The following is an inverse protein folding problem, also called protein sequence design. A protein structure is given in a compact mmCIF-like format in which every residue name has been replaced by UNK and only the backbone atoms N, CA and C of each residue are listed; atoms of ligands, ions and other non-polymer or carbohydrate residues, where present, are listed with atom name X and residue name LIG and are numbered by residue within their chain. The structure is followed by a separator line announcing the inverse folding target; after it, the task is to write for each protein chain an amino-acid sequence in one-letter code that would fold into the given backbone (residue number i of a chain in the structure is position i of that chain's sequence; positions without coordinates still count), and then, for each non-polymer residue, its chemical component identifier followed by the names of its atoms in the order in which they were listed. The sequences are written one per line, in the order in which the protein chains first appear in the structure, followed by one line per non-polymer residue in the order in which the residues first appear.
data_IF_257365981724
#
_entry.id   IF_257365981724
#
_cell.length_a   1.000
_cell.length_b   1.000
_cell.length_c   1.000
_cell.angle_alpha   90.00
_cell.angle_beta   90.00
_cell.angle_gamma   90.00
#
_symmetry.space_group_name_H-M   'P 1'
#
loop_
_entity.id
_entity.type
_entity.pdbx_description
1 polymer ?
#
# COMPACT_ATOMS: atom_id res chain seq x y z
N UNK A 1 27.89 -17.57 -21.87
CA UNK A 1 26.92 -17.31 -22.05
C UNK A 1 25.85 -15.95 -21.64
N UNK A 2 25.55 -16.46 -19.63
CA UNK A 2 25.18 -15.69 -19.06
C UNK A 2 25.99 -14.66 -18.97
N UNK A 3 27.32 -13.91 -18.94
CA UNK A 3 27.89 -12.72 -19.16
C UNK A 3 27.19 -11.71 -20.37
N UNK A 4 27.31 -12.89 -21.75
CA UNK A 4 26.62 -12.20 -23.14
C UNK A 4 25.17 -11.98 -22.97
N UNK A 5 24.17 -12.80 -22.43
CA UNK A 5 22.84 -12.32 -21.55
C UNK A 5 23.01 -10.64 -20.98
N UNK A 6 23.39 -11.14 -19.85
CA UNK A 6 23.62 -9.41 -18.92
C UNK A 6 24.00 -8.51 -20.01
N UNK A 7 25.35 -8.74 -20.51
CA UNK A 7 25.95 -7.68 -21.66
C UNK A 7 24.60 -7.18 -22.87
N UNK A 8 24.25 -7.90 -23.33
CA UNK A 8 23.05 -8.02 -24.23
C UNK A 8 22.20 -6.91 -23.76
N UNK A 9 21.68 -7.60 -22.94
CA UNK A 9 20.51 -7.03 -21.88
C UNK A 9 21.06 -5.50 -21.47
N UNK A 10 21.64 -5.01 -20.35
CA UNK A 10 22.45 -4.11 -20.26
C UNK A 10 22.53 -3.29 -21.09
N UNK A 11 23.37 -3.41 -22.74
CA UNK A 11 23.31 -2.40 -23.97
C UNK A 11 21.86 -2.22 -24.18
N UNK A 12 20.85 -2.81 -24.43
CA UNK A 12 19.47 -2.86 -25.07
C UNK A 12 18.98 -2.01 -24.04
N UNK A 13 19.10 -2.36 -22.37
CA UNK A 13 18.47 -1.45 -21.66
C UNK A 13 19.30 0.10 -21.97
N UNK A 14 20.32 0.15 -22.16
CA UNK A 14 21.57 1.58 -22.29
C UNK A 14 20.30 1.95 -23.46
N UNK A 15 20.58 1.45 -24.70
CA UNK A 15 20.06 1.91 -25.78
C UNK A 15 18.76 2.89 -25.78
N UNK A 16 18.06 1.83 -25.06
CA UNK A 16 16.70 2.35 -24.97
C UNK A 16 16.59 3.53 -24.36
N UNK A 17 16.75 3.53 -23.07
CA UNK A 17 17.02 4.90 -21.83
C UNK A 17 17.40 6.29 -22.65
N UNK A 18 18.80 5.47 -23.75
CA UNK A 18 19.11 7.17 -24.82
C UNK A 18 18.01 7.19 -25.87
N UNK A 19 17.22 6.28 -25.95
CA UNK A 19 16.28 7.06 -26.97
C UNK A 19 14.90 7.12 -26.34
N UNK A 20 14.27 6.96 -25.40
CA UNK A 20 13.24 7.32 -24.71
C UNK A 20 13.38 8.53 -23.12
N UNK A 21 14.47 8.44 -22.88
CA UNK A 21 15.15 8.98 -21.31
C UNK A 21 14.36 10.72 -22.00
N UNK A 22 14.04 11.50 -21.83
CA UNK A 22 14.00 13.18 -21.54
C UNK A 22 15.22 13.45 -21.15
N UNK A 23 15.78 14.53 -21.87
CA UNK A 23 17.43 15.38 -21.70
C UNK A 23 16.51 16.13 -19.82
N UNK A 24 17.18 15.58 -18.96
CA UNK A 24 16.69 16.20 -17.67
C UNK A 24 16.49 15.70 -16.63
N UNK A 25 15.96 14.53 -16.93
CA UNK A 25 15.61 13.48 -15.42
C UNK A 25 16.42 13.35 -14.54
N UNK A 26 15.86 12.86 -13.50
CA UNK A 26 16.68 12.73 -12.32
C UNK A 26 17.45 11.63 -12.27
N UNK A 27 18.85 10.96 -12.09
CA UNK A 27 19.40 10.10 -12.30
C UNK A 27 19.06 8.61 -11.25
N UNK A 28 17.92 9.00 -9.59
CA UNK A 28 17.59 7.59 -9.68
C UNK A 28 16.61 7.11 -10.74
N UNK A 29 15.37 7.87 -11.28
CA UNK A 29 14.70 7.50 -12.24
C UNK A 29 15.44 6.31 -13.15
N UNK A 30 16.46 7.06 -13.40
CA UNK A 30 17.21 6.30 -14.93
C UNK A 30 17.71 4.98 -14.44
N UNK A 31 18.29 4.65 -13.32
CA UNK A 31 18.94 3.74 -12.64
C UNK A 31 17.75 2.65 -12.37
N UNK A 32 16.80 3.30 -11.95
CA UNK A 32 15.61 2.07 -11.49
C UNK A 32 15.09 1.60 -12.72
N UNK A 33 14.71 2.74 -13.75
CA UNK A 33 13.87 2.31 -14.82
C UNK A 33 15.23 1.27 -16.07
N UNK A 34 16.18 2.07 -15.75
CA UNK A 34 17.41 0.83 -16.57
C UNK A 34 17.72 -0.72 -15.80
N UNK A 35 17.40 -0.56 -14.05
CA UNK A 35 17.66 -1.84 -13.92
C UNK A 35 16.29 -2.47 -13.84
N UNK A 36 15.09 -2.38 -13.97
CA UNK A 36 13.66 -2.83 -14.34
C UNK A 36 13.95 -3.46 -15.86
N UNK A 37 14.58 -2.48 -16.67
CA UNK A 37 14.52 -3.21 -18.02
C UNK A 37 15.60 -4.08 -18.43
N UNK A 38 16.92 -3.93 -17.99
CA UNK A 38 17.99 -5.22 -17.75
C UNK A 38 17.23 -6.39 -17.02
N UNK A 39 16.59 -6.15 -15.87
CA UNK A 39 16.19 -7.29 -15.38
C UNK A 39 14.90 -8.40 -16.41
N UNK A 40 13.98 -7.47 -17.00
CA UNK A 40 13.04 -7.73 -18.30
C UNK A 40 13.68 -8.67 -19.27
N UNK A 41 15.09 -7.62 -20.40
CA UNK A 41 15.40 -8.35 -20.80
C UNK A 41 16.42 -9.65 -20.55
N UNK A 42 16.95 -9.80 -19.78
CA UNK A 42 17.75 -10.74 -19.02
C UNK A 42 16.64 -12.01 -18.95
N UNK A 43 15.48 -11.79 -18.71
CA UNK A 43 14.66 -13.04 -18.36
C UNK A 43 13.94 -14.21 -19.43
N UNK A 44 13.92 -12.93 -20.56
CA UNK A 44 13.87 -13.68 -22.11
C UNK A 44 15.10 -14.49 -22.62
N UNK A 45 16.35 -13.70 -22.10
CA UNK A 45 17.71 -14.81 -22.99
C UNK A 45 18.11 -16.23 -22.08
N UNK A 46 17.18 -15.79 -20.76
CA UNK A 46 16.69 -17.21 -19.63
C UNK A 46 16.22 -18.98 -19.91
N UNK A 47 15.02 -17.78 -20.62
CA UNK A 47 13.88 -18.62 -20.98
C UNK A 47 14.37 -19.74 -21.67
N UNK A 48 14.70 -19.29 -22.85
CA UNK A 48 15.12 -21.42 -23.62
C UNK A 48 16.02 -22.11 -22.70
N UNK A 49 17.13 -21.54 -22.12
CA UNK A 49 17.74 -22.95 -20.98
C UNK A 49 16.81 -23.27 -19.81
N UNK A 50 15.68 -22.51 -19.46
CA UNK A 50 15.05 -23.36 -18.57
C UNK A 50 14.25 -24.12 -19.69
N UNK A 51 13.42 -23.74 -20.59
CA UNK A 51 12.90 -24.94 -21.64
C UNK A 51 13.54 -25.93 -21.65
N UNK A 52 14.68 -25.92 -21.82
CA UNK A 52 15.90 -27.24 -22.56
C UNK A 52 16.36 -27.78 -20.92
N UNK A 53 16.24 -27.09 -20.04
CA UNK A 53 16.42 -27.64 -18.43
C UNK A 53 15.09 -28.53 -18.35
N UNK A 54 13.45 -27.97 -18.38
CA UNK A 54 12.56 -28.63 -18.04
C UNK A 54 12.12 -30.08 -18.96
N UNK A 55 12.52 -29.79 -20.40
CA UNK A 55 12.21 -31.23 -21.12
C UNK A 55 13.43 -32.18 -20.77
N UNK A 56 14.79 -31.55 -20.46
CA UNK A 56 16.04 -32.88 -19.80
C UNK A 56 15.08 -33.41 -18.58
N UNK A 57 14.63 -33.05 -17.75
CA UNK A 57 13.90 -33.52 -16.57
C UNK A 57 13.05 -34.18 -16.70
N UNK A 58 11.80 -34.05 -17.97
CA UNK A 58 10.71 -34.49 -17.80
C UNK A 58 11.44 -36.05 -19.08
N UNK A 59 12.59 -35.87 -19.67
CA UNK A 59 12.68 -37.14 -20.56
C UNK A 59 13.79 -38.19 -19.14
N UNK A 60 14.38 -37.52 -18.22
CA UNK A 60 14.71 -38.36 -17.11
C UNK A 60 13.53 -38.92 -16.42
N UNK A 61 12.65 -37.81 -16.15
CA UNK A 61 11.46 -39.29 -15.68
C UNK A 61 10.64 -39.91 -16.07
N UNK A 62 10.48 -39.77 -17.20
CA UNK A 62 9.84 -40.63 -18.04
C UNK A 62 11.09 -42.40 -18.27
N UNK A 63 11.91 -41.47 -18.58
CA UNK A 63 13.03 -42.50 -19.39
C UNK A 63 13.42 -43.91 -17.51
N UNK A 64 13.35 -43.18 -16.36
CA UNK A 64 12.94 -44.04 -15.26
C UNK A 64 12.60 -44.34 -14.88
N UNK A 65 10.65 -44.42 -15.25
CA UNK A 65 9.86 -44.58 -15.14
C UNK A 65 9.49 -46.18 -16.10
N UNK A 66 10.08 -46.11 -17.70
CA UNK A 66 9.95 -46.98 -18.24
C UNK A 66 10.77 -47.89 -18.38
N UNK A 67 12.27 -47.97 -17.22
CA UNK A 67 13.00 -49.05 -16.77
C UNK A 67 12.65 -49.56 -15.34
N UNK A 68 12.01 -49.10 -15.13
CA UNK A 68 11.20 -49.70 -13.56
C UNK A 68 10.57 -51.49 -13.68
N UNK A 69 11.00 -52.18 -13.07
CA UNK A 69 10.24 -53.42 -13.81
C UNK A 69 8.54 -53.56 -13.55
N UNK A 70 7.56 -53.88 -14.74
CA UNK A 70 6.61 -54.10 -14.73
C UNK A 70 6.28 -55.28 -14.45
N UNK A 71 5.83 -55.51 -13.53
CA UNK A 71 5.77 -56.92 -12.64
C UNK A 71 4.37 -57.65 -13.36
N UNK A 72 4.53 -58.64 -14.02
CA UNK A 72 3.79 -59.26 -14.82
C UNK A 72 2.05 -58.69 -15.14
N UNK A 73 2.26 -57.87 -16.30
CA UNK A 73 1.25 -57.02 -16.98
C UNK A 73 1.52 -57.32 -18.20
N UNK A 74 0.63 -57.97 -18.89
CA UNK A 74 0.69 -58.60 -20.35
C UNK A 74 0.73 -57.10 -21.05
N UNK A 75 1.22 -57.57 -22.26
CA UNK A 75 2.05 -56.42 -22.74
C UNK A 75 0.84 -55.80 -23.93
N UNK A 76 -0.17 -55.59 -23.80
CA UNK A 76 -1.37 -54.99 -24.57
C UNK A 76 -1.77 -54.17 -24.51
N UNK A 77 -1.83 -52.85 -23.22
CA UNK A 77 -2.42 -52.04 -23.29
C UNK A 77 -1.31 -50.52 -22.96
N UNK A 78 0.19 -50.92 -23.66
CA UNK A 78 0.69 -49.46 -23.30
C UNK A 78 0.43 -48.95 -24.91
N UNK A 79 -0.63 -47.78 -24.99
CA UNK A 79 -0.59 -46.58 -25.95
C UNK A 79 0.95 -46.34 -25.69
N UNK A 80 1.73 -46.59 -27.00
CA UNK A 80 3.06 -45.93 -26.84
C UNK A 80 3.03 -44.89 -27.84
N UNK A 81 3.38 -43.76 -26.72
CA UNK A 81 3.47 -42.31 -27.48
C UNK A 81 4.71 -42.76 -28.37
N UNK A 82 4.78 -43.25 -29.94
CA UNK A 82 5.82 -43.19 -30.71
C UNK A 82 6.72 -42.26 -30.50
N UNK A 83 7.21 -41.64 -29.34
CA UNK A 83 8.34 -40.45 -29.03
C UNK A 83 9.28 -41.00 -27.80
N UNK A 84 9.85 -42.13 -27.55
CA UNK A 84 10.50 -42.77 -26.70
C UNK A 84 11.99 -42.29 -26.59
N UNK A 85 12.69 -41.00 -26.34
CA UNK A 85 13.88 -41.06 -26.44
C UNK A 85 14.87 -42.24 -25.30
N UNK A 86 15.32 -42.65 -26.45
CA UNK A 86 16.46 -43.38 -25.71
C UNK A 86 18.19 -42.79 -24.91
N UNK A 87 18.13 -41.89 -25.29
CA UNK A 87 18.96 -41.23 -24.86
C UNK A 87 18.97 -39.91 -24.49
N UNK A 88 18.81 -39.19 -23.78
CA UNK A 88 18.58 -37.94 -22.82
C UNK A 88 19.51 -37.01 -22.95
N UNK A 89 20.19 -36.71 -24.33
CA UNK A 89 21.28 -35.69 -24.47
C UNK A 89 20.84 -34.34 -23.63
N UNK A 90 21.15 -34.26 -22.24
CA UNK A 90 21.43 -32.66 -21.52
C UNK A 90 22.71 -32.33 -21.61
N UNK A 91 22.64 -31.03 -22.13
CA UNK A 91 23.65 -29.99 -22.13
C UNK A 91 24.36 -29.80 -20.49
N UNK A 92 25.47 -30.30 -20.37
CA UNK A 92 26.44 -30.32 -18.99
C UNK A 92 26.38 -28.53 -18.98
N UNK A 93 25.33 -27.84 -17.84
CA UNK A 93 25.83 -26.44 -17.12
C UNK A 93 26.16 -26.81 -16.13
N UNK A 94 27.42 -25.94 -15.66
CA UNK A 94 27.73 -25.32 -13.97
C UNK A 94 27.13 -24.28 -14.11
N UNK A 95 26.13 -24.25 -12.79
CA UNK A 95 25.26 -23.08 -12.17
C UNK A 95 23.84 -23.10 -12.65
N UNK A 96 23.71 -24.63 -13.41
CA UNK A 96 21.71 -24.61 -13.44
C UNK A 96 21.14 -25.36 -12.15
N UNK A 97 21.67 -25.71 -11.21
CA UNK A 97 21.33 -25.91 -9.98
C UNK A 97 20.30 -25.47 -9.10
N UNK A 98 20.43 -24.29 -9.11
CA UNK A 98 19.46 -23.09 -8.36
C UNK A 98 18.33 -22.52 -9.63
N UNK A 99 18.37 -23.03 -10.49
CA UNK A 99 17.39 -22.47 -11.86
C UNK A 99 15.92 -22.94 -11.02
N UNK A 100 15.81 -24.46 -11.05
CA UNK A 100 14.29 -25.29 -10.77
C UNK A 100 13.69 -24.45 -9.68
N UNK A 101 14.90 -23.57 -9.13
CA UNK A 101 14.21 -22.83 -7.18
C UNK A 101 13.87 -21.50 -7.83
N UNK A 102 15.00 -21.00 -8.59
CA UNK A 102 14.68 -19.52 -9.09
C UNK A 102 13.83 -18.70 -9.97
N UNK A 103 13.51 -19.66 -10.88
CA UNK A 103 12.38 -19.13 -11.77
C UNK A 103 10.96 -19.22 -11.15
N UNK A 104 10.56 -20.44 -10.90
CA UNK A 104 9.49 -20.68 -9.71
C UNK A 104 9.31 -19.31 -8.68
N UNK A 105 10.22 -19.50 -8.28
CA UNK A 105 10.44 -18.22 -6.84
C UNK A 105 10.17 -16.78 -7.75
N UNK A 106 11.23 -16.10 -8.48
CA UNK A 106 11.09 -15.13 -9.03
C UNK A 106 9.47 -14.84 -9.64
N UNK A 107 9.15 -15.80 -10.43
CA UNK A 107 7.77 -15.63 -11.11
C UNK A 107 6.73 -15.47 -9.87
N UNK A 108 6.60 -16.37 -8.59
CA UNK A 108 5.77 -15.90 -7.75
C UNK A 108 5.77 -14.92 -6.98
N UNK A 109 7.07 -14.13 -6.71
CA UNK A 109 7.51 -12.59 -6.46
C UNK A 109 7.11 -11.35 -6.86
N UNK A 110 7.29 -11.45 -8.06
CA UNK A 110 7.11 -10.75 -9.13
C UNK A 110 5.23 -10.74 -9.49
N UNK A 111 4.39 -11.45 -9.31
CA UNK A 111 2.92 -12.14 -9.59
C UNK A 111 2.88 -11.13 -8.02
N UNK A 112 3.24 -11.64 -7.04
CA UNK A 112 2.64 -11.13 -5.61
C UNK A 112 3.19 -9.25 -5.64
N UNK A 113 4.18 -9.16 -6.00
CA UNK A 113 4.60 -7.56 -6.33
C UNK A 113 3.78 -7.01 -7.55
N UNK A 114 3.53 -7.40 -8.09
CA UNK A 114 2.56 -6.95 -9.42
C UNK A 114 1.32 -6.38 -8.97
N UNK A 115 0.38 -7.41 -7.79
CA UNK A 115 -0.64 -7.06 -7.24
C UNK A 115 -0.71 -5.88 -6.19
N UNK A 116 0.71 -6.08 -5.53
CA UNK A 116 0.98 -5.59 -4.28
C UNK A 116 0.97 -3.92 -4.40
N UNK A 117 2.16 -3.89 -5.54
CA UNK A 117 2.68 -2.26 -6.08
C UNK A 117 1.49 -1.83 -6.85
N UNK A 118 0.54 -2.60 -7.59
CA UNK A 118 -0.65 -1.54 -8.10
C UNK A 118 -1.86 -1.02 -6.95
N UNK A 119 -1.37 -1.85 -5.89
CA UNK A 119 -2.38 -1.35 -4.83
C UNK A 119 -2.26 -0.50 -4.00
N UNK A 120 -0.74 -0.49 -3.46
CA UNK A 120 0.05 0.66 -2.96
C UNK A 120 0.30 1.95 -3.44
N UNK A 121 0.33 1.97 -4.98
CA UNK A 121 0.39 3.11 -5.71
C UNK A 121 -0.91 3.37 -5.99
N UNK A 122 -2.25 2.97 -6.02
CA UNK A 122 -3.13 3.41 -5.74
C UNK A 122 -3.52 4.37 -4.92
N UNK A 123 -3.07 3.42 -3.76
CA UNK A 123 -3.57 3.88 -2.05
C UNK A 123 -2.27 5.03 -1.79
N UNK A 124 -1.46 5.32 -2.76
CA UNK A 124 0.09 6.41 -2.14
C UNK A 124 -0.57 7.37 -2.75
N UNK A 125 -1.29 7.43 -4.42
CA UNK A 125 -2.20 8.45 -5.03
C UNK A 125 -3.41 9.23 -4.14
N UNK A 126 -4.07 8.37 -3.77
CA UNK A 126 -5.33 8.47 -2.66
C UNK A 126 -5.02 9.36 -1.41
N UNK A 127 -3.43 8.90 -1.17
CA UNK A 127 -3.26 9.40 0.34
C UNK A 127 -3.56 11.22 0.25
N UNK A 128 -3.85 11.76 1.13
CA UNK A 128 -4.10 13.08 1.46
C UNK A 128 -2.91 13.64 2.31
N UNK A 129 -1.61 12.81 2.64
CA UNK A 129 -1.11 13.03 3.24
C UNK A 129 0.31 14.33 2.67
N UNK A 130 0.57 15.31 3.30
CA UNK A 130 1.78 15.82 2.90
C UNK A 130 2.92 15.73 2.88
N UNK A 131 3.87 14.70 3.23
CA UNK A 131 5.24 14.03 2.88
C UNK A 131 5.27 12.77 2.54
N UNK A 132 6.25 12.87 1.74
CA UNK A 132 6.32 11.28 1.20
C UNK A 132 6.24 10.22 1.91
N UNK A 133 6.57 10.32 3.03
CA UNK A 133 7.14 9.15 4.15
C UNK A 133 5.58 8.92 4.68
N UNK A 134 4.97 9.69 5.06
CA UNK A 134 3.54 9.68 5.50
C UNK A 134 2.83 9.34 4.25
N UNK A 135 2.53 9.71 3.31
CA UNK A 135 1.91 9.02 2.36
C UNK A 135 2.45 7.21 2.06
N UNK A 136 3.06 7.13 1.66
CA UNK A 136 3.98 5.69 2.22
C UNK A 136 3.29 4.54 3.14
N UNK A 137 3.57 5.67 4.50
CA UNK A 137 2.61 4.67 5.66
C UNK A 137 1.09 4.40 5.52
N UNK A 138 0.32 5.68 5.23
CA UNK A 138 -0.47 5.20 4.93
C UNK A 138 -1.34 4.41 3.84
N UNK A 139 -0.27 4.57 2.87
CA UNK A 139 -0.60 3.52 1.76
C UNK A 139 -0.82 2.03 2.29
N UNK A 140 0.75 2.17 2.85
CA UNK A 140 0.47 0.52 3.80
C UNK A 140 -0.26 0.11 4.51
N UNK A 141 -1.18 1.04 5.42
CA UNK A 141 -1.74 1.23 6.26
C UNK A 141 -3.40 0.29 5.91
N UNK A 142 -3.67 1.33 4.90
CA UNK A 142 -4.39 0.68 4.00
C UNK A 142 -4.91 -0.85 3.10
N UNK A 143 -3.93 -0.63 2.70
CA UNK A 143 -3.37 -2.04 2.38
C UNK A 143 -3.18 -3.05 2.89
N UNK A 144 -2.66 -2.93 3.82
CA UNK A 144 -2.75 -3.95 5.16
C UNK A 144 -3.76 -3.97 6.32
N UNK A 145 -4.43 -3.19 6.30
CA UNK A 145 -6.04 -2.90 6.16
C UNK A 145 -7.06 -4.19 5.74
N UNK A 146 -6.71 -3.95 4.55
CA UNK A 146 -7.76 -4.99 3.57
C UNK A 146 -7.26 -6.28 3.57
N UNK A 147 -5.98 -6.35 3.17
CA UNK A 147 -5.18 -7.88 3.02
C UNK A 147 -4.71 -8.54 4.21
N UNK A 148 -4.52 -8.08 5.51
CA UNK A 148 -4.20 -8.83 6.81
C UNK A 148 -5.22 -10.01 6.65
N UNK A 149 -6.79 -9.02 7.16
CA UNK A 149 -8.38 -10.11 8.21
C UNK A 149 -8.36 -11.24 6.56
N UNK A 150 -8.37 -10.84 5.03
CA UNK A 150 -8.34 -11.80 4.14
C UNK A 150 -7.19 -13.02 4.77
N UNK A 151 -6.09 -13.02 4.39
CA UNK A 151 -4.91 -13.44 4.64
C UNK A 151 -5.46 -14.30 5.65
N UNK A 152 -5.58 -13.57 6.86
CA UNK A 152 -5.78 -14.91 7.99
C UNK A 152 -7.07 -15.42 8.40
N UNK A 153 -7.78 -15.30 7.43
CA UNK A 153 -9.21 -16.31 6.95
C UNK A 153 -8.62 -17.21 5.98
N UNK A 154 -7.53 -16.52 5.08
CA UNK A 154 -7.32 -17.79 4.12
C UNK A 154 -6.61 -19.07 4.85
N UNK A 155 -5.22 -18.41 5.97
CA UNK A 155 -4.13 -19.40 6.33
C UNK A 155 -4.88 -20.68 7.07
N UNK A 156 -5.99 -19.82 8.07
CA UNK A 156 -6.92 -20.47 9.27
C UNK A 156 -7.57 -21.43 8.02
N UNK A 157 -8.53 -21.15 7.24
CA UNK A 157 -9.12 -22.20 6.16
C UNK A 157 -8.10 -23.01 5.46
N UNK A 158 -6.71 -23.02 5.05
CA UNK A 158 -5.61 -24.41 4.94
C UNK A 158 -5.01 -24.82 5.89
N UNK A 159 -4.98 -24.23 7.32
CA UNK A 159 -4.52 -25.30 8.70
C UNK A 159 -6.16 -25.97 8.65
N UNK A 160 -7.11 -26.01 8.89
CA UNK A 160 -8.67 -26.43 8.88
C UNK A 160 -8.22 -27.63 7.76
N UNK A 161 -8.26 -27.51 6.63
CA UNK A 161 -7.81 -28.64 5.70
C UNK A 161 -6.88 -29.86 6.08
N UNK A 162 -5.63 -29.12 6.22
CA UNK A 162 -4.18 -29.62 6.70
C UNK A 162 -5.16 -30.78 7.89
N UNK A 163 -5.63 -30.01 9.15
CA UNK A 163 -5.88 -30.74 9.89
C UNK A 163 -6.98 -32.03 9.87
N UNK A 164 -8.11 -31.59 9.11
CA UNK A 164 -9.13 -32.44 8.72
C UNK A 164 -9.13 -33.50 7.95
N UNK A 165 -7.72 -33.52 6.74
CA UNK A 165 -8.00 -34.11 5.59
C UNK A 165 -6.37 -34.57 5.54
N UNK A 166 -5.75 -34.30 6.40
CA UNK A 166 -4.22 -35.05 6.28
C UNK A 166 -3.49 -34.56 5.34
N UNK A 167 -3.75 -33.62 4.75
CA UNK A 167 -3.11 -33.12 3.63
C UNK A 167 -1.92 -33.08 3.60
N UNK A 168 -1.05 -33.26 2.74
CA UNK A 168 0.60 -33.22 2.84
C UNK A 168 0.79 -31.38 2.59
N UNK A 169 1.97 -30.79 3.08
CA UNK A 169 2.13 -29.50 2.27
C UNK A 169 2.40 -29.23 0.70
N UNK A 170 3.27 -30.62 0.40
CA UNK A 170 3.33 -30.38 -1.52
C UNK A 170 1.88 -30.02 -2.00
N UNK A 171 1.00 -31.19 -1.19
CA UNK A 171 -0.28 -31.44 -2.08
C UNK A 171 -0.68 -29.69 -1.71
N UNK A 172 -1.17 -29.21 -0.23
CA UNK A 172 -1.40 -27.30 0.00
C UNK A 172 -0.66 -26.47 -1.25
N UNK A 173 0.62 -26.93 -1.44
CA UNK A 173 1.04 -25.74 -1.92
C UNK A 173 0.73 -26.27 -3.89
N UNK A 174 0.42 -27.28 -4.15
CA UNK A 174 0.16 -27.12 -5.54
C UNK A 174 -1.66 -26.53 -6.01
N UNK A 175 -2.49 -27.17 -4.29
CA UNK A 175 -3.57 -26.62 -4.67
C UNK A 175 -3.78 -24.74 -4.28
N UNK A 176 -2.97 -24.06 -4.03
CA UNK A 176 -2.62 -23.09 -3.97
C UNK A 176 -2.05 -22.56 -5.21
N UNK A 177 -1.55 -23.07 -5.67
CA UNK A 177 -1.09 -22.54 -6.93
C UNK A 177 -1.37 -22.57 -8.14
N UNK A 178 -1.83 -23.57 -8.42
CA UNK A 178 -3.33 -24.16 -9.00
C UNK A 178 -4.49 -23.15 -9.21
N UNK A 179 -4.88 -22.50 -7.78
CA UNK A 179 -5.96 -21.56 -7.52
C UNK A 179 -5.81 -20.27 -8.08
N UNK A 180 -4.45 -19.69 -8.11
CA UNK A 180 -4.09 -18.53 -8.40
C UNK A 180 -3.71 -17.77 -9.80
N UNK A 181 -3.32 -19.51 -10.44
CA UNK A 181 -3.46 -19.57 -11.98
C UNK A 181 -4.92 -19.01 -12.40
N UNK A 182 -5.64 -20.47 -11.89
CA UNK A 182 -7.45 -19.95 -12.45
C UNK A 182 -7.63 -18.96 -12.44
N UNK A 183 -7.68 -18.14 -10.99
CA UNK A 183 -7.78 -16.50 -11.11
C UNK A 183 -7.30 -15.90 -11.88
N UNK A 184 -6.09 -15.85 -12.31
CA UNK A 184 -5.56 -15.10 -13.08
C UNK A 184 -6.12 -15.54 -14.67
N UNK A 185 -5.92 -16.31 -14.84
CA UNK A 185 -6.91 -16.61 -16.28
C UNK A 185 -8.52 -16.13 -16.27
N UNK A 186 -9.22 -16.34 -15.68
CA UNK A 186 -10.57 -16.10 -15.27
C UNK A 186 -10.43 -14.46 -15.54
N UNK A 187 -9.43 -13.80 -14.68
CA UNK A 187 -9.20 -12.34 -14.83
C UNK A 187 -8.80 -12.13 -16.40
N UNK A 188 -7.71 -12.49 -16.55
CA UNK A 188 -7.03 -12.07 -18.22
C UNK A 188 -8.80 -12.33 -19.08
N UNK A 189 -9.34 -13.76 -19.29
CA UNK A 189 -10.13 -13.83 -19.85
C UNK A 189 -11.18 -12.92 -19.82
N UNK A 190 -11.51 -12.49 -18.73
CA UNK A 190 -12.64 -11.26 -18.28
C UNK A 190 -11.98 -9.71 -18.93
N UNK A 191 -10.94 -9.28 -18.69
CA UNK A 191 -10.34 -8.53 -19.41
C UNK A 191 -10.18 -8.14 -20.58
N UNK A 192 -9.59 -9.18 -21.46
CA UNK A 192 -9.55 -9.29 -22.73
C UNK A 192 -10.86 -9.28 -23.40
N UNK A 193 -11.94 -9.25 -23.27
CA UNK A 193 -13.28 -9.24 -24.00
C UNK A 193 -13.51 -8.10 -23.64
N UNK A 194 -13.22 -6.93 -22.62
CA UNK A 194 -13.50 -5.95 -22.61
C UNK A 194 -12.43 -4.95 -23.71
N UNK A 195 -11.04 -5.17 -23.11
CA UNK A 195 -10.35 -4.78 -24.22
C UNK A 195 -10.17 -4.73 -25.91
N UNK A 196 -10.57 -6.16 -26.17
CA UNK A 196 -10.71 -6.12 -27.66
C UNK A 196 -12.03 -5.11 -28.48
N UNK A 197 -12.98 -4.79 -27.51
CA UNK A 197 -14.18 -4.02 -27.87
C UNK A 197 -13.60 -2.37 -27.73
N UNK A 198 -13.79 -2.49 -26.46
CA UNK A 198 -13.66 -0.73 -25.78
C UNK A 198 -12.22 0.16 -26.43
N UNK A 199 -10.91 -0.60 -26.70
CA UNK A 199 -10.10 -0.11 -27.15
C UNK A 199 -9.85 0.35 -28.58
N UNK A 200 -10.12 -0.40 -29.60
CA UNK A 200 -10.68 0.14 -30.41
C UNK A 200 -11.76 0.83 -31.06
N UNK A 201 -13.03 1.05 -30.04
CA UNK A 201 -13.86 1.74 -30.17
C UNK A 201 -13.96 3.46 -29.71
N UNK A 202 -13.32 3.14 -28.48
CA UNK A 202 -12.39 4.61 -28.40
C UNK A 202 -11.54 5.38 -28.92
N UNK A 203 -11.01 4.39 -29.82
CA UNK A 203 -9.26 5.26 -30.71
C UNK A 203 -10.39 5.59 -31.65
N UNK A 204 -11.52 5.07 -32.17
CA UNK A 204 -12.17 5.42 -33.42
C UNK A 204 -13.46 6.75 -32.64
N UNK A 205 -13.53 6.48 -31.74
CA UNK A 205 -14.22 8.28 -30.75
C UNK A 205 -13.02 8.78 -30.90
N UNK A 206 -11.61 9.17 -30.28
CA UNK A 206 -10.80 9.67 -30.43
C UNK A 206 -10.40 10.44 -31.60
N UNK A 207 -10.81 9.60 -32.85
CA UNK A 207 -10.28 10.30 -34.09
C UNK A 207 -11.23 11.34 -34.91
N UNK A 208 -12.64 11.49 -34.14
CA UNK A 208 -13.06 12.58 -34.19
C UNK A 208 -13.04 13.53 -33.70
N UNK A 209 -12.00 14.97 -34.08
CA UNK A 209 -12.18 15.67 -33.29
C UNK A 209 -12.77 16.79 -32.77
N UNK A 210 -13.99 16.86 -33.30
CA UNK A 210 -15.05 18.02 -33.37
C UNK A 210 -15.91 17.40 -31.96
N UNK A 211 -16.48 15.83 -32.46
CA UNK A 211 -17.23 15.34 -31.27
C UNK A 211 -16.36 15.51 -29.92
N UNK A 212 -15.06 14.95 -29.97
CA UNK A 212 -14.79 15.33 -28.89
C UNK A 212 -13.76 16.49 -28.24
N UNK A 213 -14.00 17.27 -29.03
CA UNK A 213 -13.61 18.77 -28.35
C UNK A 213 -14.78 19.39 -27.85
N UNK A 214 -16.30 18.95 -28.91
CA UNK A 214 -17.63 19.14 -27.54
C UNK A 214 -18.22 18.46 -26.41
N UNK A 215 -17.45 17.22 -26.20
CA UNK A 215 -17.80 16.64 -25.01
C UNK A 215 -16.73 17.01 -24.38
N UNK A 216 -15.37 17.54 -24.67
CA UNK A 216 -14.44 18.04 -23.46
C UNK A 216 -15.01 19.24 -22.99
N UNK A 217 -15.18 20.36 -23.62
CA UNK A 217 -16.09 21.55 -23.34
C UNK A 217 -17.21 21.14 -21.95
N UNK A 218 -17.87 20.42 -22.52
CA UNK A 218 -19.00 20.13 -21.83
C UNK A 218 -18.17 19.68 -20.21
N UNK A 219 -17.50 18.87 -20.52
CA UNK A 219 -16.89 18.38 -19.37
C UNK A 219 -15.96 19.10 -18.45
N UNK A 220 -15.22 20.04 -18.98
CA UNK A 220 -14.50 20.97 -18.40
C UNK A 220 -15.37 22.06 -17.60
N UNK A 221 -16.81 22.07 -18.27
CA UNK A 221 -17.91 23.37 -17.27
C UNK A 221 -18.74 22.34 -16.12
N UNK A 222 -18.46 20.57 -16.37
CA UNK A 222 -19.04 20.00 -15.20
C UNK A 222 -18.13 20.05 -14.26
N UNK A 223 -16.53 19.67 -14.87
CA UNK A 223 -15.55 19.46 -13.49
C UNK A 223 -15.43 20.75 -12.94
N UNK A 224 -15.76 22.38 -13.47
CA UNK A 224 -15.48 23.48 -12.99
C UNK A 224 -15.96 24.19 -12.04
N UNK A 225 -17.54 23.52 -12.26
CA UNK A 225 -18.52 23.50 -11.27
C UNK A 225 -18.87 22.60 -9.52
N UNK A 226 -17.96 21.24 -10.26
CA UNK A 226 -17.77 20.39 -9.24
C UNK A 226 -16.40 21.38 -8.17
N UNK A 227 -15.03 21.50 -9.11
CA UNK A 227 -14.11 21.70 -8.27
C UNK A 227 -14.64 23.18 -7.20
N UNK A 228 -15.65 24.42 -8.19
CA UNK A 228 -16.40 25.52 -7.31
C UNK A 228 -17.16 24.79 -6.11
N UNK A 229 -17.76 23.81 -6.33
CA UNK A 229 -18.46 23.15 -4.98
C UNK A 229 -17.79 22.69 -4.14
N UNK A 230 -16.63 21.95 -4.31
CA UNK A 230 -15.45 21.42 -3.96
C UNK A 230 -14.33 22.67 -2.91
N UNK A 231 -14.43 23.52 -3.42
CA UNK A 231 -13.52 25.02 -2.68
C UNK A 231 -14.34 25.35 -2.34
N UNK A 232 -15.90 25.59 -2.14
CA UNK A 232 -16.72 26.50 -1.29
C UNK A 232 -17.06 25.67 0.22
N UNK A 233 -17.33 24.25 -0.14
CA UNK A 233 -16.83 23.35 1.03
C UNK A 233 -15.87 23.44 1.69
N UNK A 234 -14.49 23.55 1.05
CA UNK A 234 -13.05 23.73 2.27
C UNK A 234 -12.92 25.08 2.95
N UNK A 235 -13.70 26.19 2.17
CA UNK A 235 -13.50 27.08 2.89
C UNK A 235 -14.64 27.40 3.77
N UNK A 236 -15.74 26.38 3.96
CA UNK A 236 -16.49 26.69 4.96
C UNK A 236 -16.44 25.66 6.04
N UNK A 237 -15.60 24.46 5.57
CA UNK A 237 -14.66 24.20 6.73
C UNK A 237 -13.31 24.86 7.43
N UNK A 238 -13.11 25.61 6.78
CA UNK A 238 -11.59 26.34 7.38
C UNK A 238 -12.52 27.14 8.30
N UNK A 239 -13.53 28.01 7.91
CA UNK A 239 -13.98 29.34 8.42
C UNK A 239 -14.55 28.30 10.19
N UNK A 240 -15.37 27.31 9.82
CA UNK A 240 -16.20 26.56 11.17
C UNK A 240 -14.78 26.17 12.20
N UNK A 241 -13.58 25.62 11.64
CA UNK A 241 -12.29 25.62 12.08
C UNK A 241 -12.52 26.77 13.00
N UNK A 242 -11.97 27.92 12.65
CA UNK A 242 -11.23 28.95 12.93
C UNK A 242 -13.01 29.50 13.95
N UNK A 243 -13.92 29.59 13.27
CA UNK A 243 -14.97 30.13 14.29
C UNK A 243 -14.48 28.94 15.72
N UNK A 244 -14.69 28.00 15.63
CA UNK A 244 -14.48 26.87 17.19
C UNK A 244 -13.11 27.18 17.90
N UNK A 245 -11.92 27.48 17.36
CA UNK A 245 -10.72 27.72 17.82
C UNK A 245 -10.80 29.64 18.70
N UNK A 246 -11.86 30.19 17.93
CA UNK A 246 -12.28 31.58 18.63
C UNK A 246 -12.75 31.61 19.79
N UNK A 247 -13.89 30.53 19.68
CA UNK A 247 -14.81 30.11 20.50
C UNK A 247 -14.11 29.57 21.93
N UNK A 248 -13.20 28.65 21.84
CA UNK A 248 -12.61 28.18 22.90
C UNK A 248 -11.32 29.03 23.27
N UNK A 249 -10.68 29.77 22.24
CA UNK A 249 -9.82 31.18 23.03
C UNK A 249 -10.72 32.29 24.02
N UNK A 250 -12.14 32.68 23.90
CA UNK A 250 -12.86 33.11 24.24
C UNK A 250 -13.47 32.31 25.80
N UNK A 251 -13.79 31.27 25.45
CA UNK A 251 -14.02 30.77 26.87
C UNK A 251 -12.71 30.14 27.84
N UNK A 252 -11.59 29.95 27.23
CA UNK A 252 -10.28 30.27 27.94
C UNK A 252 -9.98 31.56 28.86
N UNK A 253 -10.25 33.12 28.24
CA UNK A 253 -10.13 34.11 28.36
C UNK A 253 -11.04 34.68 29.90
N UNK A 254 -12.49 33.84 29.08
CA UNK A 254 -13.50 34.25 30.49
C UNK A 254 -13.29 33.20 31.44
N UNK A 255 -12.94 31.89 31.78
CA UNK A 255 -12.11 31.42 32.37
C UNK A 255 -11.13 31.89 33.46
N UNK A 256 -10.00 32.41 32.69
CA UNK A 256 -9.26 33.08 33.41
C UNK A 256 -9.87 34.36 34.58
N UNK A 257 -10.11 35.16 33.61
CA UNK A 257 -10.67 36.34 34.42
C UNK A 257 -11.90 36.25 35.98
N UNK A 258 -12.79 35.14 35.90
CA UNK A 258 -13.05 34.27 37.07
C UNK A 258 -12.62 33.88 37.93
N UNK A 259 -11.24 33.53 37.51
CA UNK A 259 -10.49 32.69 38.78
C UNK A 259 -9.61 34.01 39.15
N UNK A 260 -9.53 35.03 38.36
CA UNK A 260 -8.80 35.97 39.18
C UNK A 260 -9.73 36.78 40.09
N UNK A 261 -10.79 37.16 39.56
CA UNK A 261 -12.48 38.00 40.50
C UNK A 261 -12.02 36.87 41.62
N UNK A 262 -11.87 35.60 41.39
CA UNK A 262 -12.54 34.25 43.01
C UNK A 262 -11.32 34.43 43.84
N UNK A 263 -9.77 34.19 43.20
CA UNK A 263 -8.70 34.69 43.56
C UNK A 263 -8.37 36.06 45.00
N UNK A 264 -8.75 37.58 44.47
CA UNK A 264 -9.35 38.55 44.96
C UNK A 264 -9.77 38.22 46.01
N UNK A 265 -11.36 38.11 45.72
CA UNK A 265 -12.24 37.72 46.82
C UNK A 265 -11.72 36.87 47.46
N UNK A 266 -10.91 35.66 47.80
CA UNK A 266 -10.47 34.86 48.90
C UNK A 266 -9.28 35.66 49.54
N UNK A 267 -8.59 36.92 48.89
CA UNK A 267 -7.49 37.40 49.73
C UNK A 267 -7.96 38.37 50.76
N UNK A 268 -9.13 38.96 49.82
CA UNK A 268 -9.95 40.38 50.68
C UNK A 268 -10.88 39.23 52.00
N UNK A 269 -11.61 38.17 51.88
CA UNK A 269 -12.20 37.68 53.18
C UNK A 269 -10.99 37.37 54.16
N UNK A 270 -9.52 37.02 53.49
CA UNK A 270 -8.36 36.24 54.30
C UNK A 270 -8.52 37.59 55.11
N UNK A 271 -8.43 38.63 54.56
CA UNK A 271 -7.55 40.12 54.98
C UNK A 271 -8.54 40.26 56.39
N UNK A 272 -9.75 40.78 55.56
CA UNK A 272 -11.52 40.73 56.95
C UNK A 272 -11.04 40.08 58.28
N UNK A 273 -10.77 38.68 58.18
CA UNK A 273 -10.77 37.87 59.05
C UNK A 273 -9.62 38.28 59.76
N UNK A 274 -8.32 38.18 59.40
CA UNK A 274 -7.25 38.65 60.15
C UNK A 274 -7.63 40.04 60.92
N UNK A 275 -8.25 41.20 60.24
CA UNK A 275 -8.69 42.18 61.24
C UNK A 275 -9.47 42.13 61.87
N UNK A 276 -10.76 41.10 62.05
CA UNK A 276 -11.39 41.22 62.89
C UNK A 276 -10.59 39.83 63.84
N UNK A 277 -9.27 39.36 63.61
CA UNK A 277 -8.95 38.80 65.11
C UNK A 277 -7.48 39.67 65.82
N UNK A 278 -7.62 40.91 64.87
CA UNK A 278 -6.76 41.88 65.92
C UNK A 278 -5.48 41.90 65.68
N UNK A 279 -4.59 41.32 64.45
CA UNK A 279 -3.61 41.55 64.26
C UNK A 279 -2.58 42.81 63.62
N UNK A 280 -1.76 43.18 63.93
CA UNK A 280 -1.11 43.94 63.20
C UNK A 280 -0.55 43.59 61.80
N UNK A 281 -1.12 44.95 60.52
CA UNK A 281 -0.53 44.86 59.21
C UNK A 281 0.65 45.11 58.58
N UNK A 282 1.80 44.16 59.65
CA UNK A 282 3.04 44.32 58.73
C UNK A 282 3.64 43.07 58.35
N UNK A 283 3.30 42.16 58.89
CA UNK A 283 3.91 40.81 58.71
C UNK A 283 4.16 39.70 57.51
N UNK A 284 3.25 39.96 56.53
CA UNK A 284 2.70 39.02 55.59
C UNK A 284 3.17 39.42 53.91
N UNK A 285 4.31 40.11 53.63
CA UNK A 285 4.82 40.68 52.61
C UNK A 285 6.11 39.35 52.39
N UNK A 286 6.40 38.95 53.10
CA UNK A 286 7.69 37.51 52.44
C UNK A 286 6.35 36.27 52.14
N UNK A 287 4.99 36.40 52.42
CA UNK A 287 4.21 35.03 51.92
C UNK A 287 4.26 35.06 50.58
N UNK A 288 4.05 36.39 49.95
CA UNK A 288 3.97 36.70 48.13
C UNK A 288 4.73 36.79 47.65
N UNK A 289 6.12 36.11 48.09
CA UNK A 289 7.14 35.69 47.36
C UNK A 289 7.17 34.10 47.59
N UNK A 290 6.65 33.39 48.29
CA UNK A 290 6.34 31.98 48.51
C UNK A 290 5.79 31.24 47.47
N UNK A 291 4.37 32.69 46.93
CA UNK A 291 3.46 32.38 45.94
C UNK A 291 4.17 31.73 44.34
N UNK A 292 4.87 32.84 44.23
CA UNK A 292 5.40 33.17 43.08
C UNK A 292 6.68 31.74 42.91
N UNK A 293 7.28 31.20 44.01
CA UNK A 293 8.13 29.86 44.22
C UNK A 293 7.03 29.10 43.44
N UNK A 294 6.23 28.59 43.74
CA UNK A 294 5.14 27.24 43.18
C UNK A 294 5.22 28.01 41.86
N UNK A 295 4.89 29.15 41.57
CA UNK A 295 4.67 29.30 39.95
C UNK A 295 5.60 28.89 39.15
N UNK A 296 7.02 29.00 39.59
CA UNK A 296 8.21 28.49 38.91
C UNK A 296 8.65 26.67 38.99
N UNK A 297 7.96 25.93 40.54
CA UNK A 297 7.97 25.01 40.57
C UNK A 297 7.06 23.85 39.62
N UNK A 298 5.36 24.76 39.35
CA UNK A 298 4.48 24.49 38.40
C UNK A 298 4.56 25.18 36.90
N UNK A 299 5.70 25.83 36.55
CA UNK A 299 5.91 26.05 35.17
C UNK A 299 7.17 24.63 34.86
N UNK A 300 7.96 24.23 35.90
CA UNK A 300 8.86 22.81 35.56
C UNK A 300 7.59 22.05 35.58
N UNK A 301 6.48 21.83 36.62
CA UNK A 301 5.34 20.83 36.67
C UNK A 301 4.63 20.99 35.04
N UNK A 302 4.43 22.24 34.98
CA UNK A 302 3.47 22.42 33.68
C UNK A 302 4.57 22.17 32.32
N UNK A 303 5.77 22.06 32.33
CA UNK A 303 6.12 21.63 30.72
C UNK A 303 6.67 20.47 31.29
N UNK A 304 6.87 19.63 32.32
CA UNK A 304 6.34 18.32 32.33
C UNK A 304 5.49 17.29 32.11
N UNK A 305 4.42 18.41 32.50
CA UNK A 305 3.45 17.99 32.68
C UNK A 305 2.73 17.81 30.90
N UNK A 306 3.09 19.23 30.12
CA UNK A 306 3.43 19.25 28.63
C UNK A 306 4.53 18.06 27.64
N UNK A 307 5.27 17.84 28.52
CA UNK A 307 6.25 16.63 27.96
C UNK A 307 5.36 15.60 28.88
N UNK A 308 4.78 15.26 29.48
CA UNK A 308 4.17 14.18 30.24
C UNK A 308 2.91 13.46 29.09
N UNK A 309 2.26 14.73 28.89
CA UNK A 309 0.81 14.33 28.06
C UNK A 309 0.93 14.23 26.35
N UNK A 310 2.20 14.73 26.14
CA UNK A 310 3.08 14.09 24.72
C UNK A 310 3.57 12.59 25.15
N UNK A 311 3.59 11.97 26.16
CA UNK A 311 4.01 10.49 26.62
C UNK A 311 2.49 9.71 27.35
N UNK A 312 1.42 10.76 27.74
CA UNK A 312 0.45 9.50 28.35
C UNK A 312 -0.98 10.07 27.37
N UNK A 313 -0.59 9.38 25.87
CA UNK A 313 -1.70 9.45 25.11
C UNK A 313 -2.75 8.38 26.24
N UNK A 314 -3.74 9.22 26.25
CA UNK A 314 -5.22 7.75 26.71
C UNK A 314 -5.40 7.64 25.45
N UNK A 315 -5.36 5.96 24.84
CA UNK A 315 -6.02 5.97 23.38
C UNK A 315 -7.34 6.17 23.64
N UNK A 316 -7.69 6.76 22.47
CA UNK A 316 -9.44 7.49 22.00
C UNK A 316 -9.53 6.51 21.54
N UNK A 317 -10.44 5.25 22.30
CA UNK A 317 -11.73 4.74 22.04
C UNK A 317 -12.39 5.39 20.72
N UNK A 318 -12.30 5.36 19.47
CA UNK A 318 -13.27 4.83 18.51
C UNK A 318 -14.63 5.83 19.14
N UNK A 319 -14.79 6.74 19.22
CA UNK A 319 -16.21 7.60 18.77
C UNK A 319 -16.46 7.71 17.20
N UNK A 320 -17.31 6.87 17.07
CA UNK A 320 -17.39 6.96 15.36
C UNK A 320 -17.51 8.69 15.02
N UNK A 321 -17.35 8.84 13.99
CA UNK A 321 -17.64 9.66 13.42
C UNK A 321 -19.10 9.56 12.58
N UNK A 322 -20.20 10.26 12.59
CA UNK A 322 -21.05 9.98 11.40
C UNK A 322 -20.23 9.89 10.20
N UNK A 323 -20.01 8.13 9.87
CA UNK A 323 -19.80 8.00 8.46
C UNK A 323 -21.25 8.45 7.37
N UNK A 324 -20.78 9.15 6.69
CA UNK A 324 -21.56 9.99 5.84
C UNK A 324 -21.90 8.66 4.76
N UNK A 325 -23.04 8.32 4.94
CA UNK A 325 -23.31 7.33 3.67
C UNK A 325 -22.77 8.05 2.15
N UNK A 326 -21.93 7.10 2.10
CA UNK A 326 -21.36 8.00 0.67
C UNK A 326 -20.17 7.03 -0.15
N UNK A 327 -19.98 6.13 -0.27
CA UNK A 327 -19.45 4.99 -1.46
C UNK A 327 -19.86 4.87 -2.74
N UNK A 328 -20.91 5.47 -2.96
CA UNK A 328 -21.55 5.36 -4.00
C UNK A 328 -21.28 6.65 -4.78
N UNK A 329 -20.70 7.62 -5.07
CA UNK A 329 -20.70 8.68 -5.91
C UNK A 329 -19.48 8.95 -6.32
N UNK A 330 -18.22 8.08 -5.61
CA UNK A 330 -16.82 8.08 -6.50
C UNK A 330 -16.70 6.95 -7.45
N UNK A 331 -17.77 5.77 -7.62
CA UNK A 331 -18.02 4.91 -8.35
C UNK A 331 -18.47 5.48 -9.38
N UNK A 332 -19.13 6.13 -9.63
CA UNK A 332 -19.64 7.34 -10.79
C UNK A 332 -18.66 7.68 -11.61
N UNK A 333 -17.88 8.10 -11.00
CA UNK A 333 -16.35 8.97 -12.15
C UNK A 333 -15.23 8.13 -12.82
N UNK A 334 -15.12 6.33 -12.29
CA UNK A 334 -14.54 6.06 -12.77
C UNK A 334 -15.43 4.88 -13.54
N UNK A 335 -16.35 4.89 -13.62
CA UNK A 335 -17.89 3.88 -14.88
C UNK A 335 -18.18 4.89 -15.65
N UNK A 336 -17.71 6.02 -15.84
CA UNK A 336 -17.96 6.97 -17.02
C UNK A 336 -16.75 7.15 -17.57
N UNK A 337 -15.76 6.01 -17.62
CA UNK A 337 -15.01 6.43 -18.63
C UNK A 337 -13.62 5.58 -18.38
N UNK A 338 -12.93 4.16 -18.54
CA UNK A 338 -11.70 3.87 -19.14
C UNK A 338 -12.30 3.22 -20.06
#
# INVERSE_FOLDING_TARGET
MWVLALAVSILSAALCLRYFARRGERLYVLVVVGTSWSIGFFMFLVLPFDLEHAYCRRCRYTSAHAAAPRGNETANDVIAWEDQPSDCHCLPHPGIEALPTLIPAAYRVTMLLGYLMNDLLRSYISSGEFTSRGRLRDALRECAFFYVPFTVVGVGFLVYLISRQGLTLTAVRMLVTGLFNAIGLFILVAFLGYGLVEVPRQLWHRADGIGQLRFLRFKVAVLSEELHEASGKLEEAVHATDAALRAEAASASAQASLRLQAGLAQILAREKLALAAGSPLGANLQLLSGATSDEEGQRGVAMTAAGALRAAAPASSTAAAPRSSGPAKWRQVLDDGF
#
